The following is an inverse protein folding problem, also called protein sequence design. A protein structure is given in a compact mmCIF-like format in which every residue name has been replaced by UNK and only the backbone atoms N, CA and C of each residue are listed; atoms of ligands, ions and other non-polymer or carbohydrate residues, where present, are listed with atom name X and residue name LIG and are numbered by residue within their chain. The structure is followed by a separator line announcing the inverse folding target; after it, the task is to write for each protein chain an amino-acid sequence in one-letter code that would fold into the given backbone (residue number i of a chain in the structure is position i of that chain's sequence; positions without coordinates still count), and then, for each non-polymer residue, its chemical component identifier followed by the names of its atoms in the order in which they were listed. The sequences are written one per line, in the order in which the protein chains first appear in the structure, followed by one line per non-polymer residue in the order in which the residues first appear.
data_IF_920249928568
#
_entry.id   IF_920249928568
#
_cell.length_a   1.000
_cell.length_b   1.000
_cell.length_c   1.000
_cell.angle_alpha   90.00
_cell.angle_beta   90.00
_cell.angle_gamma   90.00
#
_symmetry.space_group_name_H-M   'P 1'
#
loop_
_entity.id
_entity.type
_entity.pdbx_description
1 polymer ?
#
# COMPACT_ATOMS: atom_id res chain seq x y z
N UNK A 1 -29.18 8.70 1.44
CA UNK A 1 -27.46 8.88 1.26
C UNK A 1 -26.76 8.26 0.37
N UNK A 2 -25.66 8.61 -0.46
CA UNK A 2 -25.15 7.88 -1.19
C UNK A 2 -23.98 6.83 -0.16
N UNK A 3 -24.25 5.40 -0.97
CA UNK A 3 -23.53 4.34 -0.07
C UNK A 3 -22.11 4.23 -0.38
N UNK A 4 -21.58 4.84 -0.53
CA UNK A 4 -20.02 5.10 -1.08
C UNK A 4 -19.04 4.21 0.09
N UNK A 5 -19.60 3.57 1.11
CA UNK A 5 -18.65 2.86 1.54
C UNK A 5 -19.08 1.43 1.37
N UNK A 6 -20.16 0.70 0.65
CA UNK A 6 -20.92 -0.64 0.01
C UNK A 6 -20.48 -0.49 -1.16
N UNK A 7 -20.63 -2.15 -1.62
CA UNK A 7 -20.79 -2.34 -3.08
C UNK A 7 -21.90 -3.02 -3.08
N UNK A 8 -22.15 -3.62 -4.76
CA UNK A 8 -23.54 -3.49 -4.95
C UNK A 8 -24.42 -4.83 -4.12
N UNK A 9 -23.80 -5.85 -3.26
CA UNK A 9 -24.22 -6.22 -2.77
C UNK A 9 -24.46 -5.87 -1.09
N UNK A 10 -24.47 -4.48 -0.59
CA UNK A 10 -24.57 -3.69 0.87
C UNK A 10 -23.57 -4.38 1.53
N UNK A 11 -22.19 -4.60 0.43
CA UNK A 11 -20.60 -5.45 1.67
C UNK A 11 -20.13 -4.35 1.87
N UNK A 12 -19.30 -3.54 3.08
CA UNK A 12 -18.89 -2.68 3.32
C UNK A 12 -17.08 -3.07 2.17
N UNK A 13 -17.37 -1.86 1.33
CA UNK A 13 -15.84 -1.52 1.23
C UNK A 13 -14.73 -1.52 1.17
N UNK A 14 -13.74 -2.59 1.91
CA UNK A 14 -12.91 -2.72 3.01
C UNK A 14 -11.37 -2.61 2.02
N UNK A 15 -10.61 -2.11 2.67
CA UNK A 15 -9.28 -2.00 2.52
C UNK A 15 -8.17 -2.80 3.20
N UNK A 16 -6.94 -3.14 2.33
CA UNK A 16 -5.82 -3.75 3.70
C UNK A 16 -4.58 -3.69 2.65
N UNK A 17 -4.03 -2.34 3.25
CA UNK A 17 -2.38 -2.00 2.34
C UNK A 17 -1.37 -3.16 2.76
N UNK A 18 -1.02 -3.08 1.82
CA UNK A 18 0.56 -3.91 1.42
C UNK A 18 1.69 -2.93 0.78
N UNK A 19 2.91 -2.91 1.69
CA UNK A 19 4.08 -2.61 1.15
C UNK A 19 4.57 -2.90 0.42
N UNK A 20 5.23 -3.29 -1.12
CA UNK A 20 5.49 -4.87 -1.86
C UNK A 20 6.97 -4.18 -1.86
N UNK A 21 7.32 -5.37 -1.35
CA UNK A 21 9.23 -5.52 -1.32
C UNK A 21 9.85 -4.27 0.34
N UNK A 22 9.06 -4.23 0.80
CA UNK A 22 9.29 -3.73 2.31
C UNK A 22 9.77 -5.15 3.35
N UNK A 23 10.63 -5.15 3.89
CA UNK A 23 10.82 -5.81 5.24
C UNK A 23 9.81 -5.87 6.37
N UNK A 24 7.92 -5.43 6.55
CA UNK A 24 7.56 -5.45 7.16
C UNK A 24 7.47 -6.38 8.34
N UNK A 25 7.26 -6.25 9.79
CA UNK A 25 6.57 -7.06 10.58
C UNK A 25 5.19 -7.54 9.83
N UNK A 26 5.04 -8.61 10.42
CA UNK A 26 3.39 -9.42 10.07
C UNK A 26 2.37 -8.11 9.92
N UNK A 27 2.23 -8.19 11.38
CA UNK A 27 1.47 -6.86 11.15
C UNK A 27 1.35 -5.52 10.60
N UNK A 28 2.00 -5.11 10.12
CA UNK A 28 1.94 -3.93 8.66
C UNK A 28 2.41 -4.30 7.35
N UNK A 29 2.23 -5.75 7.13
CA UNK A 29 2.61 -6.52 6.24
C UNK A 29 1.33 -6.35 4.97
N UNK A 30 0.20 -6.35 5.83
CA UNK A 30 -0.56 -6.37 5.18
C UNK A 30 -1.61 -7.71 4.40
N UNK A 31 -1.45 -8.47 5.51
CA UNK A 31 -2.36 -9.58 5.90
C UNK A 31 -3.77 -10.12 4.98
N UNK A 32 -3.84 -10.36 4.08
CA UNK A 32 -5.44 -10.70 3.18
C UNK A 32 -6.58 -10.08 3.86
N UNK A 33 -6.74 -10.71 5.16
CA UNK A 33 -8.12 -10.55 6.42
C UNK A 33 -7.83 -9.01 7.19
N UNK A 34 -6.76 -8.24 7.44
CA UNK A 34 -6.47 -7.77 8.53
C UNK A 34 -7.28 -6.34 7.89
N UNK A 35 -8.43 -6.26 7.90
CA UNK A 35 -9.23 -4.81 7.26
C UNK A 35 -9.06 -4.21 7.48
N UNK A 36 -9.28 -3.04 7.53
CA UNK A 36 -9.39 -1.73 7.33
C UNK A 36 -10.26 -1.19 7.19
N UNK A 37 -11.74 -1.36 7.88
CA UNK A 37 -13.31 -0.90 7.95
C UNK A 37 -13.72 0.41 7.24
N UNK A 38 -14.55 0.80 6.08
CA UNK A 38 -14.83 2.07 6.03
C UNK A 38 -15.24 3.25 7.19
N UNK A 39 -14.56 4.23 7.47
CA UNK A 39 -14.26 4.97 8.33
C UNK A 39 -13.67 4.50 10.07
N UNK A 40 -12.84 3.65 9.62
CA UNK A 40 -11.36 3.06 10.16
C UNK A 40 -10.32 3.52 9.57
N UNK A 41 -9.01 3.26 10.64
CA UNK A 41 -7.59 3.60 10.03
C UNK A 41 -6.78 2.67 10.89
N UNK A 42 -5.55 2.36 10.21
CA UNK A 42 -4.78 1.84 10.49
C UNK A 42 -3.10 2.62 10.73
N UNK A 43 -2.43 2.43 11.31
CA UNK A 43 -0.93 2.92 11.69
C UNK A 43 0.03 1.68 11.08
N UNK A 44 0.64 2.00 9.77
CA UNK A 44 1.81 1.18 9.21
C UNK A 44 3.08 1.71 9.39
N UNK A 45 3.66 0.89 10.45
CA UNK A 45 5.35 1.21 10.35
C UNK A 45 6.34 0.30 9.84
N UNK A 46 6.66 1.22 9.04
CA UNK A 46 7.86 0.98 7.74
C UNK A 46 9.56 1.39 8.25
N UNK A 47 10.03 0.21 8.93
CA UNK A 47 12.02 0.18 8.84
C UNK A 47 12.53 1.61 7.78
N UNK A 48 11.99 0.84 6.59
CA UNK A 48 12.62 2.26 5.05
C UNK A 48 14.16 2.01 5.15
N UNK A 49 14.74 0.92 5.63
CA UNK A 49 16.16 0.25 5.43
C UNK A 49 17.21 0.47 4.76
N UNK A 50 16.49 0.28 3.59
CA UNK A 50 16.91 -0.32 1.72
C UNK A 50 16.23 0.10 1.08
N UNK A 51 17.00 0.91 0.12
CA UNK A 51 16.49 2.10 -1.23
C UNK A 51 16.07 1.27 -2.36
N UNK A 52 15.04 1.87 -2.63
CA UNK A 52 14.25 0.74 -4.10
C UNK A 52 12.98 1.68 -4.63
N UNK A 53 12.70 0.64 -5.64
CA UNK A 53 11.45 1.31 -5.74
C UNK A 53 10.44 0.64 -5.49
N UNK A 54 9.47 0.40 -4.54
CA UNK A 54 8.41 -0.50 -3.86
C UNK A 54 7.57 0.37 -4.23
N UNK A 55 6.51 -0.23 -4.33
CA UNK A 55 5.01 0.20 -4.19
C UNK A 55 3.98 -0.57 -3.79
N UNK A 56 2.85 0.32 -3.06
CA UNK A 56 2.00 -0.06 -2.16
C UNK A 56 0.51 -0.12 -2.74
N UNK A 57 0.06 -1.45 -2.59
CA UNK A 57 -1.41 -1.73 -3.04
C UNK A 57 -2.58 -2.08 -2.37
N UNK A 58 -3.69 -2.04 -2.42
CA UNK A 58 -4.26 -3.04 -1.93
C UNK A 58 -4.36 -4.58 -2.00
N UNK A 59 -4.27 -5.45 -0.57
CA UNK A 59 -4.52 -6.76 -0.43
C UNK A 59 -5.81 -7.45 0.21
N UNK A 60 -6.60 -6.94 0.20
CA UNK A 60 -7.89 -7.52 0.38
C UNK A 60 -8.55 -8.96 -0.14
N UNK A 61 -8.48 -9.87 0.50
CA UNK A 61 -9.23 -11.44 0.47
C UNK A 61 -9.95 -11.02 -0.74
N UNK A 62 -10.05 -12.21 -1.81
CA UNK A 62 -10.98 -11.82 -3.00
C UNK A 62 -11.15 -10.58 -3.86
N UNK A 63 -10.62 -9.44 -3.52
CA UNK A 63 -11.26 -8.13 -3.76
C UNK A 63 -10.09 -7.18 -4.12
N UNK A 64 -8.85 -7.42 -3.98
CA UNK A 64 -7.04 -6.70 -4.67
C UNK A 64 -7.42 -6.72 -5.85
N UNK A 65 -8.19 -7.90 -6.77
CA UNK A 65 -7.94 -6.93 -8.35
C UNK A 65 -9.01 -5.88 -8.92
N UNK A 66 -10.10 -6.12 -7.93
CA UNK A 66 -10.85 -4.56 -8.35
C UNK A 66 -9.92 -3.77 -7.50
N UNK A 67 -10.16 -3.99 -6.36
CA UNK A 67 -9.97 -2.33 -5.73
C UNK A 67 -7.91 -1.82 -6.11
N UNK A 68 -7.03 -2.63 -6.72
CA UNK A 68 -5.66 -2.18 -7.33
C UNK A 68 -6.43 -1.76 -8.57
N UNK A 69 -7.45 -2.13 -10.01
CA UNK A 69 -8.09 -1.74 -10.80
C UNK A 69 -9.17 -0.11 -10.73
N UNK A 70 -9.78 -0.32 -9.71
CA UNK A 70 -9.85 1.06 -8.83
C UNK A 70 -8.88 2.64 -8.98
N UNK A 71 -7.89 1.85 -8.43
CA UNK A 71 -7.03 2.86 -8.56
C UNK A 71 -6.01 2.46 -7.20
N UNK A 72 -6.19 1.89 -6.43
CA UNK A 72 -5.81 1.63 -4.91
C UNK A 72 -4.03 1.16 -5.28
N UNK A 73 -3.44 1.84 -5.89
CA UNK A 73 -1.70 1.36 -6.17
C UNK A 73 -0.97 2.70 -6.43
N UNK A 74 0.11 2.57 -5.78
CA UNK A 74 1.39 4.26 -5.85
C UNK A 74 2.78 3.34 -5.80
N UNK A 75 3.38 4.01 -5.92
CA UNK A 75 4.77 4.04 -5.85
C UNK A 75 5.22 4.58 -4.73
N UNK A 76 6.15 3.68 -3.86
CA UNK A 76 7.06 4.39 -2.69
C UNK A 76 8.11 4.19 -2.82
N UNK A 77 8.78 5.38 -3.10
CA UNK A 77 10.68 5.13 -3.32
C UNK A 77 11.35 5.05 -1.83
N UNK A 78 11.99 4.44 -1.91
CA UNK A 78 12.95 4.72 -0.21
C UNK A 78 14.50 4.82 -1.13
N UNK A 79 15.22 5.92 -0.43
CA UNK A 79 16.27 6.56 -1.02
C UNK A 79 17.42 6.43 0.56
N UNK A 80 18.75 6.13 -0.19
CA UNK A 80 19.55 6.08 0.71
C UNK A 80 20.95 6.97 0.44
N UNK A 81 21.37 7.01 1.56
CA UNK A 81 22.74 7.91 1.59
C UNK A 81 23.49 7.37 0.40
N UNK A 82 23.94 5.86 0.66
CA UNK A 82 24.88 4.65 -0.43
C UNK A 82 24.31 5.21 -1.89
N UNK A 83 23.07 5.05 -2.14
CA UNK A 83 22.66 5.27 -3.26
C UNK A 83 22.78 6.76 -3.98
N UNK A 84 22.90 8.09 -3.35
CA UNK A 84 23.26 9.15 -3.65
C UNK A 84 24.12 9.51 -3.99
N UNK A 85 25.38 8.35 -3.50
CA UNK A 85 26.90 8.66 -3.95
C UNK A 85 26.87 7.97 -5.26
N UNK A 86 26.12 7.16 -5.78
CA UNK A 86 25.83 6.66 -7.13
C UNK A 86 26.08 8.01 -8.58
N UNK A 87 25.97 8.87 -8.06
CA UNK A 87 25.66 10.00 -9.19
C UNK A 87 24.88 9.46 -10.35
N UNK A 88 23.38 8.90 -9.65
CA UNK A 88 22.57 8.21 -10.64
C UNK A 88 21.78 9.86 -11.18
N UNK A 89 21.02 9.71 -12.34
CA UNK A 89 20.20 11.05 -12.97
C UNK A 89 18.83 11.19 -11.86
N UNK A 90 18.49 12.19 -11.87
CA UNK A 90 17.72 12.79 -10.40
C UNK A 90 16.34 13.65 -10.64
N UNK A 91 15.44 13.72 -10.49
CA UNK A 91 14.87 15.29 -10.87
C UNK A 91 14.43 14.79 -12.05
N UNK A 92 14.71 16.43 -13.07
CA UNK A 92 14.62 16.21 -14.26
C UNK A 92 15.25 15.95 -15.18
N UNK A 93 15.91 15.14 -15.03
CA UNK A 93 17.63 14.68 -15.73
C UNK A 93 17.52 13.37 -16.39
#
# INVERSE_FOLDING_TARGET
MNHLDQDKKGRPIQTVLHLHGMGALPQYDGYTTDYIQPQQFKDYYYPNDRAGTLWYHDHVMDFTARNINMGLAGFYLVEDPHEAELNLPQGEY
#
